data_IF_753414636158
#
_entry.id   IF_753414636158
#
_cell.length_a   1.000
_cell.length_b   1.000
_cell.length_c   1.000
_cell.angle_alpha   90.00
_cell.angle_beta   90.00
_cell.angle_gamma   90.00
#
_symmetry.space_group_name_H-M   'P 1'
#
loop_
_entity.id
_entity.type
_entity.pdbx_description
1 polymer ?
#
# COMPACT_ATOMS: atom_id res chain seq x y z
N UNK A 1 -8.37 -5.18 5.00
CA UNK A 1 -7.20 -4.20 4.40
C UNK A 1 -6.09 -5.17 4.13
N UNK A 2 -5.55 -6.22 4.98
CA UNK A 2 -4.55 -6.77 5.21
C UNK A 2 -4.63 -8.03 4.07
N UNK A 3 -5.86 -8.73 4.28
CA UNK A 3 -5.86 -9.84 3.34
C UNK A 3 -6.35 -9.49 1.52
N UNK A 4 -6.52 -8.22 1.26
CA UNK A 4 -6.36 -7.40 -0.19
C UNK A 4 -5.17 -7.20 -0.39
N UNK A 5 -3.96 -7.20 0.50
CA UNK A 5 -2.68 -6.63 0.37
C UNK A 5 -1.61 -7.70 0.18
N UNK A 6 -1.81 -8.79 1.22
CA UNK A 6 -1.44 -10.20 0.78
C UNK A 6 -2.08 -10.97 -0.52
N UNK A 7 -3.10 -10.59 -0.71
CA UNK A 7 -3.76 -11.11 -2.16
C UNK A 7 -2.84 -10.47 -3.73
N UNK A 8 -2.94 -9.21 -3.54
CA UNK A 8 -2.24 -8.32 -4.56
C UNK A 8 -0.66 -9.32 -4.74
N UNK A 9 -0.45 -9.05 -3.71
CA UNK A 9 1.58 -9.33 -3.68
C UNK A 9 1.78 -10.63 -3.76
N UNK A 10 0.47 -11.62 -3.42
CA UNK A 10 1.26 -13.39 -4.35
C UNK A 10 0.90 -12.95 -5.20
N UNK A 11 -0.19 -11.97 -6.15
CA UNK A 11 -0.43 -12.01 -7.42
C UNK A 11 1.12 -11.11 -8.33
N UNK A 12 2.02 -10.22 -7.65
CA UNK A 12 2.62 -9.84 -8.01
C UNK A 12 3.93 -10.26 -8.36
N UNK A 13 3.83 -11.38 -6.89
CA UNK A 13 5.10 -12.08 -6.86
C UNK A 13 5.13 -13.32 -7.84
N UNK A 14 3.88 -14.19 -7.87
CA UNK A 14 3.58 -14.67 -9.48
C UNK A 14 4.23 -14.30 -10.90
N UNK A 15 3.74 -13.12 -11.13
CA UNK A 15 4.17 -12.56 -12.22
C UNK A 15 5.83 -12.36 -12.22
N UNK A 16 6.41 -12.75 -11.45
CA UNK A 16 7.89 -12.37 -11.52
C UNK A 16 8.29 -10.78 -11.17
N UNK A 17 7.15 -9.62 -10.67
CA UNK A 17 7.15 -8.22 -10.55
C UNK A 17 6.65 -7.84 -8.70
N UNK A 18 8.11 -8.26 -7.95
CA UNK A 18 6.99 -8.02 -6.59
C UNK A 18 7.35 -6.84 -6.72
N UNK A 19 6.36 -6.42 -6.13
CA UNK A 19 6.28 -4.70 -6.03
C UNK A 19 6.93 -4.35 -3.59
N UNK A 20 7.41 -3.33 -3.75
CA UNK A 20 7.72 -3.08 -2.43
C UNK A 20 7.49 -1.79 -1.86
N UNK A 21 6.45 -0.77 -2.81
CA UNK A 21 6.09 0.44 -2.43
C UNK A 21 4.22 0.25 -2.20
N UNK A 22 3.52 1.01 -1.32
CA UNK A 22 2.30 0.64 -1.70
C UNK A 22 2.47 2.85 -1.77
N UNK A 23 1.38 2.89 -2.44
CA UNK A 23 0.89 4.49 -2.27
C UNK A 23 -0.09 5.14 -1.88
N UNK A 24 -0.25 5.78 -0.46
CA UNK A 24 -1.45 6.15 0.14
C UNK A 24 -2.01 7.84 0.06
N UNK A 25 -2.84 8.60 0.14
CA UNK A 25 -2.70 9.89 -0.22
C UNK A 25 -2.54 9.67 1.41
N UNK A 26 -2.35 11.41 1.96
CA UNK A 26 -1.92 11.48 2.78
C UNK A 26 -3.67 12.00 3.77
N UNK A 27 -4.58 11.86 2.83
CA UNK A 27 -5.92 11.46 3.41
C UNK A 27 -6.52 10.07 4.40
N UNK A 28 -5.75 9.28 3.70
CA UNK A 28 -5.71 7.58 4.21
C UNK A 28 -6.29 7.19 5.31
N UNK A 29 -7.34 6.75 5.61
CA UNK A 29 -7.50 6.42 7.12
C UNK A 29 -6.21 5.37 7.94
N UNK A 30 -6.05 5.78 9.16
CA UNK A 30 -4.66 5.49 9.62
C UNK A 30 -4.08 4.13 9.64
N UNK A 31 -5.01 3.30 9.82
CA UNK A 31 -5.32 1.85 9.53
C UNK A 31 -4.70 1.27 7.65
N UNK A 32 -4.60 1.72 7.04
CA UNK A 32 -3.99 1.75 5.94
C UNK A 32 -2.55 1.37 5.63
N UNK A 33 -2.00 3.01 6.22
CA UNK A 33 -0.35 2.75 5.90
C UNK A 33 0.31 1.57 7.17
N UNK A 34 -0.33 1.54 8.24
CA UNK A 34 0.18 0.27 9.10
C UNK A 34 -0.41 -1.22 8.69
N UNK A 35 -1.07 -1.20 7.87
CA UNK A 35 -1.67 -2.48 7.52
C UNK A 35 0.08 -2.54 6.30
N UNK A 36 -0.10 -2.06 5.62
CA UNK A 36 1.07 -2.51 4.95
C UNK A 36 2.21 -2.38 5.24
N UNK A 37 2.86 -1.45 6.40
CA UNK A 37 3.80 -1.63 6.66
C UNK A 37 3.76 -3.11 7.60
N UNK A 38 3.05 -3.53 7.99
CA UNK A 38 2.78 -5.13 8.42
C UNK A 38 2.77 -6.41 7.48
N UNK A 39 2.29 -5.75 6.03
CA UNK A 39 2.41 -6.63 5.28
C UNK A 39 4.07 -6.79 4.45
N UNK A 40 5.07 -5.92 5.32
CA UNK A 40 6.32 -5.79 4.55
C UNK A 40 6.58 -4.82 3.36
N UNK A 41 5.58 -4.11 3.17
CA UNK A 41 5.57 -2.53 2.30
C UNK A 41 6.05 -1.39 2.45
N UNK A 42 6.54 -1.05 2.02
CA UNK A 42 7.03 0.30 2.09
C UNK A 42 5.97 1.39 1.74
N UNK A 43 5.27 2.63 2.93
CA UNK A 43 3.74 3.04 2.31
C UNK A 43 4.93 4.62 1.90
N UNK A 44 4.53 4.94 0.59
CA UNK A 44 4.81 6.41 0.46
C UNK A 44 3.63 7.05 -0.07
N UNK A 45 3.51 8.34 0.93
CA UNK A 45 2.37 9.54 1.24
C UNK A 45 2.40 10.18 -0.19
N UNK A 46 1.25 10.27 -0.69
CA UNK A 46 0.86 11.27 -2.08
C UNK A 46 0.13 12.52 -0.85
N UNK A 47 0.72 13.87 -1.19
CA UNK A 47 0.33 14.97 -0.69
C UNK A 47 -0.89 15.14 -1.59
N UNK A 48 -2.10 15.54 -0.49
CA UNK A 48 -3.29 15.66 -1.33
C UNK A 48 -3.03 17.25 -2.32
N UNK A 49 -3.72 17.94 -3.25
CA UNK A 49 -3.74 19.06 -3.56
C UNK A 49 -4.81 20.41 -2.91
N UNK A 50 -4.97 21.29 -3.61
CA UNK A 50 -5.69 22.28 -2.62
C UNK A 50 -7.29 21.58 -2.63
N UNK A 51 -7.37 21.01 -3.65
CA UNK A 51 -8.87 20.23 -4.00
C UNK A 51 -9.40 18.94 -2.76
N UNK A 52 -8.40 18.69 -2.15
CA UNK A 52 -7.89 17.66 -1.78
C UNK A 52 -7.54 16.38 -2.49
#
# INVERSE_FOLDING_TARGET
ELTGILMVRALLEARGNPRKKILAPDSAHGTNPATAMMAGYTVQNLKSNQQG
#
